data_IF_411428104304
#
_entry.id   IF_411428104304
#
_cell.length_a   1.000
_cell.length_b   1.000
_cell.length_c   1.000
_cell.angle_alpha   90.00
_cell.angle_beta   90.00
_cell.angle_gamma   90.00
#
_symmetry.space_group_name_H-M   'P 1'
#
loop_
_entity.id
_entity.type
_entity.pdbx_description
1 polymer ?
#
# COMPACT_ATOMS: atom_id res chain seq x y z
N UNK A 1 11.08 -6.79 7.73
CA UNK A 1 10.67 -5.19 7.09
C UNK A 1 9.31 -5.44 7.46
N UNK A 2 8.41 -4.90 8.49
CA UNK A 2 7.28 -5.41 8.83
C UNK A 2 6.71 -4.52 9.34
N UNK A 3 5.45 -3.79 8.90
CA UNK A 3 4.37 -2.44 8.85
C UNK A 3 3.60 -2.89 8.62
N UNK A 4 2.46 -1.79 8.90
CA UNK A 4 0.90 -2.40 8.02
C UNK A 4 0.67 -0.68 7.49
N UNK A 5 0.13 -0.69 6.64
CA UNK A 5 -0.77 0.23 5.85
C UNK A 5 -2.73 -0.09 5.90
N UNK A 6 -3.02 0.70 6.94
CA UNK A 6 -4.44 1.14 6.98
C UNK A 6 -5.27 2.70 6.05
N UNK A 7 -6.01 2.00 5.50
CA UNK A 7 -6.66 2.37 3.92
C UNK A 7 -8.21 2.80 5.08
N UNK A 8 -8.71 4.08 4.65
CA UNK A 8 -9.76 4.59 4.91
C UNK A 8 -10.84 4.93 3.82
N UNK A 9 -11.60 4.70 4.43
CA UNK A 9 -12.94 5.57 3.73
C UNK A 9 -13.11 6.98 3.38
N UNK A 10 -12.93 7.87 2.33
CA UNK A 10 -13.21 9.06 2.19
C UNK A 10 -14.47 9.92 2.34
N UNK A 11 -14.23 10.17 3.87
CA UNK A 11 -15.68 11.10 4.32
C UNK A 11 -15.04 12.57 4.44
N UNK A 12 -14.04 13.20 3.98
CA UNK A 12 -13.97 14.37 4.12
C UNK A 12 -12.82 14.86 5.03
N UNK A 13 -11.84 13.44 5.74
CA UNK A 13 -10.94 14.08 6.26
C UNK A 13 -9.67 14.05 5.59
N UNK A 14 -8.71 14.58 6.06
CA UNK A 14 -7.61 14.92 5.38
C UNK A 14 -6.55 13.92 5.65
N UNK A 15 -6.69 12.70 5.72
CA UNK A 15 -6.15 11.65 5.80
C UNK A 15 -6.75 10.37 5.40
N UNK A 16 -6.30 9.47 4.34
CA UNK A 16 -6.53 8.11 3.88
C UNK A 16 -5.82 7.33 4.53
N UNK A 17 -4.88 7.22 4.68
CA UNK A 17 -3.83 6.30 4.78
C UNK A 17 -2.86 6.47 6.17
N UNK A 18 -3.22 5.17 6.85
CA UNK A 18 -2.26 5.46 7.86
C UNK A 18 -0.65 4.42 7.77
N UNK A 19 0.69 4.45 8.10
CA UNK A 19 1.69 3.34 8.06
C UNK A 19 1.58 3.39 9.82
N UNK A 20 1.50 1.90 9.70
CA UNK A 20 2.17 1.66 11.23
C UNK A 20 2.85 0.94 11.11
N UNK A 21 4.03 0.71 12.24
CA UNK A 21 5.16 0.14 12.44
C UNK A 21 4.79 -1.30 12.91
N UNK A 22 5.64 -2.06 13.07
CA UNK A 22 5.49 -3.81 13.36
C UNK A 22 4.62 -3.60 15.26
N UNK A 23 4.95 -3.04 15.96
CA UNK A 23 4.14 -2.38 17.10
C UNK A 23 2.60 -2.18 16.85
N UNK A 24 2.18 -1.86 15.87
CA UNK A 24 1.00 -0.63 15.32
C UNK A 24 0.72 0.59 15.86
N UNK A 25 1.84 0.81 15.88
CA UNK A 25 2.32 2.86 16.20
C UNK A 25 1.95 3.38 15.11
N UNK A 26 1.09 4.25 14.79
CA UNK A 26 1.15 5.15 14.00
C UNK A 26 2.52 5.86 13.56
N UNK A 27 3.44 5.59 12.70
CA UNK A 27 4.69 6.36 11.86
C UNK A 27 4.68 7.28 11.22
N UNK A 28 3.33 6.89 9.77
CA UNK A 28 3.13 7.98 9.32
C UNK A 28 1.53 8.00 8.78
N UNK A 29 1.07 9.34 8.06
CA UNK A 29 -0.54 9.66 7.74
C UNK A 29 -0.54 10.42 6.57
N UNK A 30 -1.19 9.95 5.47
CA UNK A 30 -1.66 10.57 4.42
C UNK A 30 -2.91 10.98 4.16
N UNK A 31 -3.03 12.07 3.13
CA UNK A 31 -2.41 12.51 2.77
C UNK A 31 -1.45 14.03 3.38
N UNK A 32 -2.34 13.85 4.89
CA UNK A 32 -1.97 15.35 5.85
C UNK A 32 -2.04 14.49 7.00
N UNK A 33 -1.49 15.28 8.27
CA UNK A 33 -2.25 15.29 9.32
C UNK A 33 -0.86 13.78 10.21
N UNK A 34 0.23 13.83 9.72
CA UNK A 34 1.41 12.90 10.56
C UNK A 34 1.46 13.01 11.98
N UNK A 35 1.49 14.58 11.84
CA UNK A 35 2.04 14.97 13.49
C UNK A 35 1.10 15.13 14.57
N UNK A 36 -0.42 14.90 13.92
CA UNK A 36 -1.57 14.62 14.29
C UNK A 36 -2.12 13.49 14.90
N UNK A 37 -1.63 12.21 14.44
CA UNK A 37 -1.23 10.69 14.36
C UNK A 37 -0.45 10.05 14.73
N UNK A 38 1.39 10.52 14.24
CA UNK A 38 2.19 9.69 14.89
C UNK A 38 2.26 9.60 16.38
N UNK A 39 3.03 8.27 16.24
CA UNK A 39 2.45 8.08 18.47
C UNK A 39 1.53 7.46 18.58
N UNK A 40 0.39 7.55 18.12
CA UNK A 40 -1.39 6.52 18.21
C UNK A 40 -0.93 5.21 17.85
N UNK A 41 -1.12 4.25 18.74
CA UNK A 41 -1.21 2.90 19.05
C UNK A 41 -2.53 2.33 18.52
N UNK A 42 -2.24 1.21 17.96
CA UNK A 42 -3.72 0.71 17.41
C UNK A 42 -3.19 -0.41 17.89
N UNK A 43 -5.02 -1.23 19.00
CA UNK A 43 -5.14 -1.74 19.85
C UNK A 43 -5.72 -2.87 19.26
N UNK A 44 -6.18 -2.61 18.31
CA UNK A 44 -7.65 -3.60 17.19
C UNK A 44 -6.88 -4.37 16.08
N UNK A 45 -5.29 -4.07 15.68
CA UNK A 45 -5.12 -3.87 14.34
C UNK A 45 -5.03 -5.58 13.84
N UNK A 46 -4.91 -6.89 14.76
CA UNK A 46 -5.46 -8.04 14.19
C UNK A 46 -6.57 -8.71 13.64
N UNK A 47 -7.53 -7.32 14.33
CA UNK A 47 -8.99 -7.66 14.19
C UNK A 47 -9.88 -6.86 13.46
N UNK A 48 -8.85 -5.88 12.60
CA UNK A 48 -9.45 -4.61 11.71
C UNK A 48 -9.62 -5.50 10.47
N UNK A 49 -10.71 -5.31 9.70
CA UNK A 49 -11.04 -5.69 8.71
C UNK A 49 -11.87 -4.58 7.79
N UNK A 50 -11.83 -4.54 6.44
CA UNK A 50 -13.31 -3.94 5.95
C UNK A 50 -14.38 -3.33 6.58
N UNK A 51 -14.96 -2.04 6.64
CA UNK A 51 -15.74 -1.45 7.31
C UNK A 51 -16.01 -1.68 8.48
N UNK A 52 -14.50 -1.85 9.44
CA UNK A 52 -14.51 -1.74 10.92
C UNK A 52 -13.33 -0.25 10.88
N UNK A 53 -14.03 -0.39 12.53
CA UNK A 53 -13.17 0.88 13.29
C UNK A 53 -11.84 1.17 13.88
N UNK A 54 -11.02 1.94 13.21
CA UNK A 54 -10.08 1.61 14.33
C UNK A 54 -9.94 2.04 15.81
N UNK A 55 -9.98 1.03 17.09
CA UNK A 55 -9.66 1.67 18.30
C UNK A 55 -7.98 1.62 18.39
N UNK A 56 -7.70 2.74 19.63
CA UNK A 56 -6.63 3.40 19.73
C UNK A 56 -6.59 3.93 21.28
N UNK A 57 -4.89 3.87 20.97
CA UNK A 57 -4.51 4.65 22.51
C UNK A 57 -3.79 6.21 21.74
N UNK A 58 -4.23 6.96 21.98
CA UNK A 58 -3.61 8.47 21.72
C UNK A 58 -3.40 9.10 23.01
N UNK A 59 -1.82 9.52 23.32
CA UNK A 59 -2.05 10.65 24.57
C UNK A 59 -2.10 10.07 25.73
N UNK A 60 -2.11 9.01 26.37
CA UNK A 60 -2.40 7.91 26.87
C UNK A 60 -4.23 7.72 26.86
N UNK A 61 -4.84 8.20 26.03
CA UNK A 61 -6.47 8.21 26.17
C UNK A 61 -6.79 7.17 25.16
N UNK A 62 -7.71 6.25 25.44
CA UNK A 62 -8.20 5.37 24.17
C UNK A 62 -9.17 6.16 23.54
N UNK A 63 -9.64 6.16 22.55
CA UNK A 63 -9.74 6.95 21.19
C UNK A 63 -10.39 5.60 20.43
N UNK A 64 -11.24 5.91 19.25
CA UNK A 64 -11.68 5.29 18.39
C UNK A 64 -12.02 6.33 16.67
N UNK A 65 -11.74 6.07 15.92
CA UNK A 65 -11.65 6.33 14.54
C UNK A 65 -12.62 6.64 14.14
N UNK A 66 -13.35 7.97 13.81
CA UNK A 66 -14.78 7.79 13.33
C UNK A 66 -14.92 6.99 11.71
N UNK A 67 -13.98 7.18 10.91
CA UNK A 67 -13.58 7.02 9.66
C UNK A 67 -13.32 5.22 9.39
N UNK A 68 -14.24 4.68 8.88
CA UNK A 68 -14.16 3.08 8.68
C UNK A 68 -12.83 3.26 7.70
N UNK A 69 -12.52 1.71 7.48
CA UNK A 69 -11.15 1.09 7.01
C UNK A 69 -11.75 0.62 5.70
N UNK A 70 -10.99 1.14 4.38
CA UNK A 70 -11.38 0.53 3.34
C UNK A 70 -10.27 -0.84 2.98
N UNK A 71 -9.44 -0.90 3.77
CA UNK A 71 -8.33 -2.35 3.63
C UNK A 71 -7.25 -2.19 5.02
N UNK A 72 -6.83 -3.34 4.62
CA UNK A 72 -5.49 -3.62 6.12
C UNK A 72 -4.38 -4.19 5.07
N UNK A 73 -3.03 -4.27 5.25
CA UNK A 73 -2.39 -4.13 4.05
C UNK A 73 -0.49 -4.59 4.86
N UNK A 74 0.14 -5.59 5.04
CA UNK A 74 1.08 -5.91 5.21
C UNK A 74 2.10 -4.86 4.35
N UNK A 75 2.86 -4.43 4.92
CA UNK A 75 3.94 -3.53 4.24
C UNK A 75 5.47 -4.68 3.89
N UNK A 76 5.23 -5.51 2.78
CA UNK A 76 6.18 -6.60 2.52
C UNK A 76 6.49 -7.03 0.92
N UNK A 77 7.46 -7.17 0.54
CA UNK A 77 7.42 -7.64 -0.80
C UNK A 77 6.46 -7.84 -1.49
N UNK A 78 6.20 -7.56 -2.92
CA UNK A 78 5.18 -8.01 -3.82
C UNK A 78 5.61 -8.68 -5.13
N UNK A 79 5.39 -9.62 -5.73
CA UNK A 79 5.55 -9.88 -7.15
C UNK A 79 4.49 -9.63 -7.84
N UNK A 80 4.86 -8.69 -9.02
CA UNK A 80 3.75 -8.50 -9.90
C UNK A 80 4.46 -8.88 -11.31
N UNK A 81 3.39 -8.92 -11.97
CA UNK A 81 3.60 -9.59 -13.58
C UNK A 81 3.09 -8.58 -14.35
N UNK A 82 3.92 -8.46 -15.32
CA UNK A 82 3.62 -7.86 -16.88
C UNK A 82 3.21 -8.42 -18.06
N UNK A 83 2.39 -8.00 -18.31
CA UNK A 83 1.34 -8.43 -19.69
C UNK A 83 1.33 -7.17 -20.92
N UNK A 84 1.88 -7.71 -22.18
CA UNK A 84 1.48 -7.09 -23.08
C UNK A 84 0.11 -7.03 -23.45
N UNK A 85 -0.53 -5.90 -23.87
CA UNK A 85 -2.35 -6.10 -23.71
C UNK A 85 -2.16 -5.42 -25.55
N UNK A 86 -1.67 -5.25 -25.84
CA UNK A 86 -1.34 -4.93 -27.66
C UNK A 86 -2.21 -3.33 -27.92
N UNK A 87 -3.00 -2.87 -26.81
CA UNK A 87 -3.76 -2.09 -27.00
C UNK A 87 -3.20 -0.52 -25.97
N UNK A 88 -3.16 -0.96 -24.42
CA UNK A 88 -2.69 -0.39 -23.54
C UNK A 88 -1.19 -0.40 -22.93
N UNK A 89 -0.99 -1.11 -24.23
CA UNK A 89 0.74 -1.21 -23.97
C UNK A 89 1.08 -2.35 -23.20
N UNK A 90 2.40 -2.37 -22.25
CA UNK A 90 2.21 -3.52 -21.13
C UNK A 90 1.72 -2.99 -19.63
N UNK A 91 1.16 -3.60 -18.85
CA UNK A 91 -0.21 -3.57 -17.85
C UNK A 91 0.67 -4.74 -17.15
N UNK A 92 0.42 -4.05 -15.86
CA UNK A 92 0.66 -4.71 -14.53
C UNK A 92 -0.50 -5.66 -14.06
N UNK A 93 -0.05 -6.68 -13.71
CA UNK A 93 -1.44 -7.41 -12.62
C UNK A 93 -2.08 -6.25 -11.45
N UNK A 94 -3.26 -6.76 -11.05
CA UNK A 94 -3.94 -5.90 -10.19
C UNK A 94 -3.80 -6.45 -9.17
N UNK A 95 -2.79 -5.28 -8.23
CA UNK A 95 -2.62 -5.76 -6.62
C UNK A 95 -3.68 -4.75 -5.82
N UNK A 96 -3.97 -4.99 -4.92
CA UNK A 96 -4.59 -4.20 -4.07
C UNK A 96 -5.84 -3.42 -4.84
N UNK A 97 -6.47 -4.10 -5.80
CA UNK A 97 -7.58 -3.33 -7.26
C UNK A 97 -6.96 -2.05 -7.74
N UNK A 98 -5.38 -1.96 -7.60
CA UNK A 98 -4.71 -1.40 -8.31
C UNK A 98 -3.96 -1.87 -9.58
N UNK A 99 -3.88 -1.05 -10.84
CA UNK A 99 -2.83 -1.32 -11.73
C UNK A 99 -2.11 0.29 -12.43
N UNK A 100 -1.33 -0.25 -13.37
CA UNK A 100 -0.41 0.58 -13.97
C UNK A 100 -0.29 -0.08 -15.34
N UNK A 101 -0.36 1.23 -16.68
CA UNK A 101 -0.30 0.91 -18.23
C UNK A 101 0.94 1.69 -18.28
N UNK A 102 1.78 1.42 -19.20
CA UNK A 102 2.41 2.24 -20.23
C UNK A 102 2.89 1.55 -21.67
N UNK A 103 3.11 2.41 -22.48
CA UNK A 103 3.13 2.20 -24.04
C UNK A 103 4.46 2.10 -24.09
N UNK A 104 5.50 2.45 -23.63
CA UNK A 104 6.70 2.71 -23.96
C UNK A 104 7.38 1.21 -23.71
N UNK A 105 7.67 1.20 -22.14
CA UNK A 105 8.36 -0.10 -21.84
C UNK A 105 7.81 -0.63 -20.41
N UNK A 106 8.00 -2.00 -20.13
CA UNK A 106 7.59 -2.81 -19.33
C UNK A 106 8.21 -2.74 -17.26
N UNK A 107 8.94 -1.57 -17.29
CA UNK A 107 9.27 -0.96 -16.12
C UNK A 107 8.43 0.08 -15.65
N UNK A 108 7.95 0.92 -16.38
CA UNK A 108 7.21 2.26 -15.86
C UNK A 108 5.93 1.98 -15.26
N UNK A 109 5.36 1.07 -15.66
CA UNK A 109 3.94 0.64 -15.15
C UNK A 109 4.07 -0.07 -13.35
N UNK A 110 5.36 -0.90 -13.56
CA UNK A 110 5.32 -1.23 -12.34
C UNK A 110 5.91 -0.42 -11.52
N UNK A 111 6.86 0.78 -11.48
CA UNK A 111 7.13 1.89 -10.41
C UNK A 111 5.81 2.88 -10.56
N UNK A 112 4.82 2.98 -11.35
CA UNK A 112 3.86 3.81 -11.18
C UNK A 112 2.44 2.83 -10.00
N UNK A 113 2.74 1.52 -9.95
CA UNK A 113 2.05 0.49 -9.47
C UNK A 113 2.53 0.59 -8.10
N UNK A 114 3.65 0.61 -7.72
CA UNK A 114 4.62 0.57 -6.47
C UNK A 114 4.32 2.21 -5.85
N UNK A 115 4.16 3.60 -6.63
CA UNK A 115 3.27 4.50 -6.30
C UNK A 115 2.50 4.20 -5.34
N UNK A 116 1.47 3.64 -5.63
CA UNK A 116 -0.26 3.20 -5.74
C UNK A 116 -0.39 2.49 -4.31
N UNK A 117 0.33 1.36 -4.19
CA UNK A 117 0.26 0.34 -3.49
C UNK A 117 1.41 0.28 -1.89
N UNK A 118 2.22 1.42 -2.60
CA UNK A 118 3.03 1.65 -0.87
C UNK A 118 3.47 3.17 -1.14
N UNK A 119 2.14 4.00 -1.01
CA UNK A 119 2.03 6.00 -0.68
C UNK A 119 3.52 5.91 0.23
N UNK A 120 4.37 6.53 -0.69
CA UNK A 120 5.25 7.81 -0.25
C UNK A 120 6.84 6.55 0.68
N UNK A 121 6.33 5.28 0.26
CA UNK A 121 7.89 4.50 0.73
C UNK A 121 8.20 4.71 -0.76
N UNK A 122 9.51 4.52 -0.47
CA UNK A 122 10.67 4.40 -0.96
C UNK A 122 10.65 2.78 -1.58
N UNK A 123 11.17 2.22 -2.98
CA UNK A 123 10.72 0.67 -3.66
C UNK A 123 11.61 0.87 -4.45
N UNK A 124 12.94 -0.50 -4.38
CA UNK A 124 13.81 -1.00 -4.64
C UNK A 124 12.17 -1.86 -5.59
N UNK A 125 13.03 -2.18 -6.79
CA UNK A 125 12.29 -2.29 -8.08
C UNK A 125 13.01 -3.67 -8.38
N UNK A 126 12.92 -4.89 -8.59
CA UNK A 126 13.72 -6.13 -9.86
C UNK A 126 12.92 -6.84 -10.06
N UNK A 127 14.00 -6.75 -11.81
CA UNK A 127 13.16 -7.94 -12.90
C UNK A 127 13.73 -9.28 -12.37
N UNK A 128 12.28 -10.07 -11.87
CA UNK A 128 12.51 -11.63 -11.80
C UNK A 128 13.06 -12.27 -12.82
N UNK A 129 13.74 -13.23 -12.76
CA UNK A 129 13.24 -14.56 -14.08
C UNK A 129 11.79 -15.05 -14.15
N UNK A 130 11.40 -15.05 -15.57
CA UNK A 130 10.49 -15.81 -16.11
C UNK A 130 10.45 -16.12 -17.19
N UNK A 131 10.14 -17.19 -17.17
CA UNK A 131 10.08 -18.21 -19.00
C UNK A 131 8.52 -17.40 -19.26
N UNK A 132 8.57 -16.40 -20.50
CA UNK A 132 7.66 -15.82 -21.03
C UNK A 132 6.62 -17.31 -21.49
N UNK A 133 5.01 -17.12 -21.19
CA UNK A 133 4.45 -17.84 -21.39
C UNK A 133 3.03 -16.89 -21.72
N UNK A 134 2.35 -17.36 -22.80
CA UNK A 134 1.17 -16.24 -23.52
C UNK A 134 1.52 -14.98 -23.11
N UNK A 135 0.73 -14.40 -22.27
CA UNK A 135 0.77 -12.88 -22.31
C UNK A 135 1.74 -12.09 -21.40
N UNK A 136 2.40 -13.21 -20.65
CA UNK A 136 3.01 -13.17 -19.72
C UNK A 136 4.27 -12.51 -20.29
N UNK A 137 4.77 -10.99 -19.78
CA UNK A 137 6.07 -10.34 -20.81
C UNK A 137 7.41 -10.29 -19.90
N UNK A 138 6.98 -10.31 -18.41
CA UNK A 138 8.15 -10.05 -17.54
C UNK A 138 7.46 -10.06 -15.86
N UNK A 139 8.13 -10.54 -14.97
CA UNK A 139 8.19 -10.75 -13.39
C UNK A 139 8.49 -9.69 -13.17
N UNK A 140 8.46 -9.04 -11.94
CA UNK A 140 9.04 -7.87 -10.66
C UNK A 140 9.37 -8.16 -9.55
N UNK A 141 9.82 -8.02 -8.76
CA UNK A 141 9.52 -7.55 -7.21
C UNK A 141 9.59 -6.17 -7.00
N UNK A 142 8.51 -6.00 -6.19
CA UNK A 142 9.02 -4.26 -5.48
C UNK A 142 9.12 -4.72 -4.31
N UNK A 143 10.02 -4.25 -3.29
CA UNK A 143 10.37 -4.03 -2.59
C UNK A 143 10.31 -2.83 -1.71
N UNK A 144 9.28 -2.41 -0.64
CA UNK A 144 9.43 -1.36 0.12
C UNK A 144 11.07 -1.34 1.47
N UNK A 145 11.41 -0.12 0.94
CA UNK A 145 12.65 0.59 1.77
C UNK A 145 12.95 1.57 2.80
N UNK A 146 13.20 1.32 3.72
CA UNK A 146 13.33 2.61 4.53
C UNK A 146 12.21 2.45 5.86
N UNK A 147 12.50 2.08 6.96
CA UNK A 147 11.73 2.49 8.45
C UNK A 147 12.94 3.74 8.69
#
# INVERSE_FOLDING_TARGET
MDGTLVEFHDGGQDFLVWRLDQDGVVTRSWPFQTDVWAGTKVLNLHTLKRDGLVKAVRNGRTWECRHAVVAVHPIKPIDVSVKWDGIAGYVTSTVRGQRASCTHDAASPVQRLAEKVFPSLQCRIERLECQQFGKLHSLWRITPEGL
#
